data_IF_096187022394
#
_entry.id   IF_096187022394
#
_cell.length_a   1.000
_cell.length_b   1.000
_cell.length_c   1.000
_cell.angle_alpha   90.00
_cell.angle_beta   90.00
_cell.angle_gamma   90.00
#
_symmetry.space_group_name_H-M   'P 1'
#
loop_
_entity.id
_entity.type
_entity.pdbx_description
1 polymer ?
#
# COMPACT_ATOMS: atom_id res chain seq x y z
N UNK A 1 -4.06 16.77 -36.07
CA UNK A 1 -5.05 15.54 -35.54
C UNK A 1 -4.22 15.26 -34.39
N UNK A 2 -4.34 15.74 -33.37
CA UNK A 2 -3.55 15.45 -32.23
C UNK A 2 -3.99 13.65 -31.50
N UNK A 3 -3.14 13.14 -31.64
CA UNK A 3 -3.03 11.42 -31.54
C UNK A 3 -3.24 10.86 -29.78
N UNK A 4 -4.40 10.79 -29.83
CA UNK A 4 -4.96 10.36 -28.54
C UNK A 4 -3.99 9.03 -28.12
N UNK A 5 -3.23 9.45 -26.85
CA UNK A 5 -2.58 7.76 -26.14
C UNK A 5 -3.73 6.83 -26.43
N UNK A 6 -3.57 5.92 -27.08
CA UNK A 6 -4.36 4.58 -27.38
C UNK A 6 -3.94 3.84 -26.10
N UNK A 7 -5.25 3.80 -25.12
CA UNK A 7 -5.61 2.71 -24.13
C UNK A 7 -5.32 1.29 -24.65
N UNK A 8 -4.19 0.68 -24.07
CA UNK A 8 -4.15 -1.06 -25.16
C UNK A 8 -5.18 -1.51 -24.52
N UNK A 9 -6.06 -2.89 -24.77
CA UNK A 9 -6.89 -3.42 -24.38
C UNK A 9 -6.58 -4.10 -22.90
N UNK A 10 -5.68 -4.21 -22.73
CA UNK A 10 -5.22 -4.86 -21.46
C UNK A 10 -5.06 -4.29 -20.55
N UNK A 11 -5.42 -3.36 -20.51
CA UNK A 11 -5.43 -1.78 -19.54
C UNK A 11 -6.73 -2.25 -19.08
N UNK A 12 -8.06 -2.78 -19.54
CA UNK A 12 -9.14 -3.25 -19.14
C UNK A 12 -9.07 -4.26 -18.18
N UNK A 13 -8.03 -5.28 -18.20
CA UNK A 13 -8.66 -6.84 -17.50
C UNK A 13 -8.76 -6.79 -16.27
N UNK A 14 -10.25 -6.76 -15.83
CA UNK A 14 -11.11 -6.67 -14.13
C UNK A 14 -10.06 -7.65 -13.40
N UNK A 15 -9.49 -8.42 -13.62
CA UNK A 15 -8.64 -9.49 -12.87
C UNK A 15 -7.27 -9.24 -12.36
N UNK A 16 -6.92 -8.09 -13.37
CA UNK A 16 -5.86 -7.70 -12.96
C UNK A 16 -6.00 -6.49 -11.89
N UNK A 17 -6.71 -5.21 -11.92
CA UNK A 17 -7.36 -5.01 -11.34
C UNK A 17 -7.57 -5.63 -10.03
N UNK A 18 -8.42 -6.41 -9.90
CA UNK A 18 -8.78 -7.48 -8.91
C UNK A 18 -7.56 -7.65 -7.96
N UNK A 19 -6.60 -7.77 -8.73
CA UNK A 19 -5.31 -8.78 -8.12
C UNK A 19 -4.22 -7.47 -7.51
N UNK A 20 -4.21 -6.60 -8.22
CA UNK A 20 -3.53 -5.23 -7.78
C UNK A 20 -4.17 -4.70 -6.31
N UNK A 21 -5.51 -4.56 -6.36
CA UNK A 21 -6.66 -4.26 -4.74
C UNK A 21 -6.11 -5.05 -3.86
N UNK A 22 -6.12 -6.25 -3.83
CA UNK A 22 -5.88 -7.65 -3.22
C UNK A 22 -4.67 -7.52 -2.26
N UNK A 23 -3.51 -7.55 -3.47
CA UNK A 23 -1.92 -7.07 -3.42
C UNK A 23 -1.90 -5.91 -2.35
N UNK A 24 -3.00 -4.55 -2.49
CA UNK A 24 -2.60 -3.67 -1.59
C UNK A 24 -3.58 -3.62 -0.37
N UNK A 25 -4.29 -4.60 -0.27
CA UNK A 25 -4.92 -4.83 1.09
C UNK A 25 -4.08 -5.73 2.08
N UNK A 26 -3.63 -6.70 1.11
CA UNK A 26 -2.59 -7.24 2.08
C UNK A 26 -1.50 -6.55 2.42
N UNK A 27 -1.23 -6.34 1.66
CA UNK A 27 0.37 -5.54 2.55
C UNK A 27 -0.05 -4.27 3.49
N UNK A 28 -1.61 -3.74 3.25
CA UNK A 28 -1.67 -2.49 4.44
C UNK A 28 -2.11 -3.03 5.61
N UNK A 29 -2.80 -4.44 5.26
CA UNK A 29 -3.49 -5.03 6.73
C UNK A 29 -1.71 -5.40 6.85
N UNK A 30 -0.92 -6.03 6.62
CA UNK A 30 0.41 -6.76 7.22
C UNK A 30 0.87 -5.58 8.24
N UNK A 31 1.22 -4.03 6.89
CA UNK A 31 2.72 -3.16 7.30
C UNK A 31 2.02 -2.58 8.69
N UNK A 32 0.45 -1.99 8.70
CA UNK A 32 -0.86 -1.60 9.87
C UNK A 32 -0.80 -2.58 10.81
N UNK A 33 -0.55 -3.91 10.69
CA UNK A 33 -0.64 -4.76 11.75
C UNK A 33 0.37 -4.91 12.53
N UNK A 34 1.89 -4.45 11.62
CA UNK A 34 2.73 -4.99 11.95
C UNK A 34 3.29 -3.71 12.93
N UNK A 35 2.76 -2.78 12.56
CA UNK A 35 3.22 -1.21 13.12
C UNK A 35 2.28 -1.51 14.71
N UNK A 36 1.16 -1.37 14.71
CA UNK A 36 0.28 -1.65 15.76
C UNK A 36 0.90 -2.87 16.69
N UNK A 37 1.33 -3.46 16.29
CA UNK A 37 1.57 -4.72 17.23
C UNK A 37 3.59 -4.24 17.89
N UNK A 38 4.29 -3.72 17.09
CA UNK A 38 5.53 -3.21 17.65
C UNK A 38 4.91 -1.76 18.67
N UNK A 39 4.09 -1.19 18.33
CA UNK A 39 3.98 -0.51 19.07
C UNK A 39 3.25 -1.06 20.26
N UNK A 40 2.69 -1.96 20.07
CA UNK A 40 2.29 -2.69 21.63
C UNK A 40 3.18 -3.01 22.52
N UNK A 41 4.05 -3.41 21.91
CA UNK A 41 4.88 -4.20 22.28
C UNK A 41 5.74 -3.17 23.02
N UNK A 42 6.16 -1.82 22.05
CA UNK A 42 6.78 -0.90 22.95
C UNK A 42 5.84 -0.19 24.03
N UNK A 43 4.86 -0.36 24.23
CA UNK A 43 4.03 -0.01 25.00
C UNK A 43 4.45 -0.48 26.12
N UNK A 44 4.60 -1.80 26.06
CA UNK A 44 4.49 -2.82 27.47
C UNK A 44 5.77 -2.78 27.85
N UNK A 45 6.90 -2.21 27.15
CA UNK A 45 8.11 -2.30 27.95
C UNK A 45 8.75 -0.90 28.40
N UNK A 46 7.96 0.64 27.47
CA UNK A 46 8.50 1.67 28.05
C UNK A 46 7.07 2.10 28.53
N UNK A 47 6.06 1.75 28.89
CA UNK A 47 4.95 2.48 29.65
C UNK A 47 4.42 3.58 29.02
N UNK A 48 4.33 3.94 28.31
CA UNK A 48 3.95 5.18 27.37
C UNK A 48 2.84 5.51 26.65
N UNK A 49 1.67 4.39 26.98
CA UNK A 49 0.59 4.17 26.37
C UNK A 49 0.14 4.30 25.32
N UNK A 50 0.76 5.18 24.24
CA UNK A 50 0.34 5.21 23.16
C UNK A 50 1.39 5.20 22.31
N UNK A 51 2.25 4.08 22.21
CA UNK A 51 3.14 3.46 21.22
C UNK A 51 2.38 1.96 20.22
N UNK A 52 1.11 1.83 20.80
CA UNK A 52 0.35 1.29 19.61
C UNK A 52 -0.39 2.22 18.59
N UNK A 53 -0.72 3.08 18.86
CA UNK A 53 -1.31 4.05 18.45
C UNK A 53 -0.63 4.99 17.09
N UNK A 54 0.95 4.92 17.66
CA UNK A 54 1.98 6.18 16.83
C UNK A 54 2.15 4.87 16.50
N UNK A 55 2.60 3.16 16.18
CA UNK A 55 2.58 2.30 15.13
C UNK A 55 1.97 2.04 14.05
N UNK A 56 0.48 2.13 14.81
CA UNK A 56 -0.02 1.99 13.97
C UNK A 56 -0.38 3.20 12.73
N UNK A 57 -0.40 4.39 13.38
CA UNK A 57 0.15 5.50 12.37
C UNK A 57 1.50 5.32 11.02
N UNK A 58 2.22 4.71 12.07
CA UNK A 58 3.72 4.49 11.01
C UNK A 58 3.52 3.60 10.10
N UNK A 59 2.89 2.04 10.39
CA UNK A 59 2.82 1.44 9.98
C UNK A 59 1.34 1.43 8.58
N UNK A 60 0.61 2.83 8.66
CA UNK A 60 -0.45 3.15 7.97
C UNK A 60 0.50 3.99 7.03
N UNK A 61 0.86 4.72 7.06
CA UNK A 61 1.97 5.53 6.21
C UNK A 61 2.53 4.91 5.10
N UNK A 62 3.24 4.23 5.87
CA UNK A 62 4.56 2.92 4.96
C UNK A 62 3.37 2.10 4.00
N UNK A 63 2.39 1.66 4.71
CA UNK A 63 1.75 0.92 3.77
C UNK A 63 1.02 1.73 2.17
N UNK A 64 0.69 2.93 2.65
CA UNK A 64 0.05 3.94 2.21
C UNK A 64 1.18 4.12 0.97
N UNK A 65 2.86 4.39 0.96
CA UNK A 65 3.67 5.19 0.28
C UNK A 65 3.96 3.63 0.07
N UNK A 66 3.73 2.26 0.08
CA UNK A 66 4.20 0.89 -0.56
C UNK A 66 3.56 0.82 -1.63
N UNK A 67 2.04 0.84 -1.60
CA UNK A 67 0.99 1.04 -2.55
C UNK A 67 0.91 1.97 -3.49
N UNK A 68 1.24 3.34 -3.40
CA UNK A 68 1.68 4.01 -4.28
C UNK A 68 2.53 3.92 -5.25
N UNK A 69 3.69 3.30 -4.60
CA UNK A 69 4.64 2.66 -5.60
C UNK A 69 4.26 1.79 -6.20
N UNK A 70 3.18 0.37 -5.90
CA UNK A 70 2.99 -0.46 -6.22
C UNK A 70 2.61 0.18 -7.44
N UNK A 71 1.04 0.58 -7.31
CA UNK A 71 0.43 1.59 -8.09
C UNK A 71 1.06 2.38 -9.37
N UNK A 72 2.11 2.78 -8.95
CA UNK A 72 3.20 3.30 -10.30
C UNK A 72 3.80 2.17 -10.79
N UNK A 73 4.23 1.26 -10.47
CA UNK A 73 4.74 0.13 -10.97
C UNK A 73 3.64 -0.16 -12.04
N UNK A 74 2.06 -0.40 -11.36
CA UNK A 74 1.51 -1.50 -12.44
C UNK A 74 1.05 -0.11 -13.62
N UNK A 75 0.51 1.25 -13.37
CA UNK A 75 0.01 2.12 -14.03
C UNK A 75 1.21 2.94 -15.17
N UNK A 76 2.62 2.64 -14.47
CA UNK A 76 3.62 3.33 -15.50
C UNK A 76 4.43 2.34 -16.61
N UNK A 77 3.91 1.23 -16.56
CA UNK A 77 4.28 0.14 -17.51
C UNK A 77 4.40 0.13 -18.60
N UNK A 78 4.79 1.46 -19.35
CA UNK A 78 5.21 1.40 -21.20
C UNK A 78 6.16 2.67 -20.67
N UNK A 79 7.54 2.37 -20.54
CA UNK A 79 8.62 3.12 -20.80
C UNK A 79 9.67 2.18 -21.07
N UNK A 80 9.63 0.93 -22.13
CA UNK A 80 11.39 0.94 -22.47
C UNK A 80 10.53 -0.50 -23.19
#
# INVERSE_FOLDING_TARGET
>A
MADSPQRTPQDDNPWRAAGLVTAIGVELAILTGLGWWLGTVYDDRNGTGYGYLTGLIVGLIAGIGSAAGLIRKYAGGKKT
#
